data_IF_317877458504
#
_entry.id   IF_317877458504
#
_cell.length_a   1.000
_cell.length_b   1.000
_cell.length_c   1.000
_cell.angle_alpha   90.00
_cell.angle_beta   90.00
_cell.angle_gamma   90.00
#
_symmetry.space_group_name_H-M   'P 1'
#
loop_
_entity.id
_entity.type
_entity.pdbx_description
1 polymer ?
#
# COMPACT_ATOMS: atom_id res chain seq x y z
N UNK A 1 -18.77 -7.42 -20.67
CA UNK A 1 -18.39 -6.96 -19.82
C UNK A 1 -17.94 -7.63 -18.68
N UNK A 2 -16.83 -7.50 -17.99
CA UNK A 2 -16.20 -7.84 -17.04
C UNK A 2 -17.42 -8.41 -15.99
N UNK A 3 -17.32 -10.30 -15.28
CA UNK A 3 -18.13 -11.52 -14.82
C UNK A 3 -18.15 -10.98 -13.26
N UNK A 4 -18.74 -10.60 -12.85
CA UNK A 4 -19.18 -10.19 -11.72
C UNK A 4 -18.55 -10.90 -10.33
N UNK A 5 -17.71 -11.09 -9.37
CA UNK A 5 -17.32 -11.58 -8.16
C UNK A 5 -18.21 -12.30 -7.90
N UNK A 6 -19.91 -12.41 -7.97
CA UNK A 6 -20.77 -13.27 -7.53
C UNK A 6 -20.81 -14.45 -8.11
N UNK A 7 -20.52 -14.33 -9.50
CA UNK A 7 -20.62 -15.77 -10.44
C UNK A 7 -19.32 -16.39 -9.85
N UNK A 8 -18.59 -16.08 -10.12
CA UNK A 8 -17.31 -16.54 -9.49
C UNK A 8 -17.17 -17.32 -8.16
N UNK A 9 -18.15 -16.78 -7.00
CA UNK A 9 -18.82 -17.54 -6.02
C UNK A 9 -19.59 -18.55 -6.26
N UNK A 10 -20.37 -18.48 -6.99
CA UNK A 10 -21.00 -19.35 -7.58
C UNK A 10 -20.24 -20.35 -8.59
N UNK A 11 -19.40 -20.58 -8.75
CA UNK A 11 -18.85 -21.32 -9.66
C UNK A 11 -18.21 -22.16 -8.04
N UNK A 12 -17.19 -21.00 -7.49
CA UNK A 12 -16.88 -21.95 -5.94
C UNK A 12 -17.44 -22.64 -5.47
N UNK A 13 -19.21 -22.70 -5.16
CA UNK A 13 -20.10 -22.80 -4.64
C UNK A 13 -20.14 -24.46 -5.39
N UNK A 14 -20.44 -24.23 -6.57
CA UNK A 14 -20.51 -25.53 -7.21
C UNK A 14 -18.90 -26.56 -7.52
N UNK A 15 -18.41 -26.14 -7.39
CA UNK A 15 -16.89 -27.08 -7.18
C UNK A 15 -17.40 -27.84 -6.11
N UNK A 16 -17.70 -26.87 -4.50
CA UNK A 16 -17.64 -27.62 -3.67
C UNK A 16 -18.88 -28.46 -3.29
N UNK A 17 -19.71 -28.92 -4.17
CA UNK A 17 -21.03 -29.28 -4.08
C UNK A 17 -20.63 -30.57 -4.85
N UNK A 18 -19.90 -30.16 -6.19
CA UNK A 18 -19.52 -31.39 -7.18
C UNK A 18 -18.38 -32.36 -6.33
N UNK A 19 -17.32 -31.89 -5.37
CA UNK A 19 -16.39 -32.31 -4.72
C UNK A 19 -17.05 -33.46 -3.48
N UNK A 20 -18.40 -33.14 -2.91
CA UNK A 20 -18.87 -33.24 -2.00
C UNK A 20 -19.57 -34.68 -2.31
N UNK A 21 -20.22 -34.67 -3.53
CA UNK A 21 -20.59 -35.60 -4.57
C UNK A 21 -19.96 -36.92 -4.62
N UNK A 22 -18.29 -36.27 -5.04
CA UNK A 22 -17.35 -37.38 -5.72
C UNK A 22 -17.14 -38.09 -4.15
N UNK A 23 -16.51 -37.75 -2.90
CA UNK A 23 -16.51 -37.89 -1.43
C UNK A 23 -17.20 -38.80 -1.30
N UNK A 24 -18.86 -38.67 -0.93
CA UNK A 24 -19.61 -39.55 -1.01
C UNK A 24 -19.91 -40.79 -1.55
N UNK A 25 -19.85 -40.76 -3.14
CA UNK A 25 -19.92 -41.72 -4.85
C UNK A 25 -18.52 -42.66 -4.29
N UNK A 26 -17.67 -41.65 -3.72
CA UNK A 26 -16.42 -42.91 -3.41
C UNK A 26 -16.80 -43.54 -2.15
N UNK A 27 -17.29 -43.40 -0.98
CA UNK A 27 -17.41 -44.20 0.01
C UNK A 27 -18.61 -45.16 -0.18
N UNK A 28 -19.23 -44.59 -0.57
CA UNK A 28 -20.28 -45.81 -1.67
C UNK A 28 -20.31 -47.00 -2.87
N UNK A 29 -18.90 -46.41 -3.23
CA UNK A 29 -18.63 -47.32 -4.61
C UNK A 29 -19.23 -47.18 -5.88
N UNK A 30 -20.18 -45.86 -5.67
CA UNK A 30 -21.05 -45.19 -7.01
C UNK A 30 -20.16 -44.88 -8.23
N UNK A 31 -19.54 -45.62 -9.23
CA UNK A 31 -18.91 -45.19 -9.57
C UNK A 31 -19.56 -43.67 -10.90
N UNK A 32 -20.97 -44.23 -11.31
CA UNK A 32 -21.41 -43.61 -11.47
C UNK A 32 -21.83 -41.69 -11.22
N UNK A 33 -22.18 -41.60 -9.98
CA UNK A 33 -22.23 -40.64 -9.61
C UNK A 33 -20.64 -39.70 -9.18
N UNK A 34 -19.81 -40.68 -9.22
CA UNK A 34 -18.23 -39.80 -9.24
C UNK A 34 -18.39 -39.40 -10.30
N UNK A 35 -18.50 -39.61 -11.82
CA UNK A 35 -18.43 -39.90 -13.39
C UNK A 35 -19.03 -38.74 -13.35
N UNK A 36 -20.80 -38.32 -12.84
CA UNK A 36 -21.29 -36.82 -13.12
C UNK A 36 -20.63 -36.02 -12.37
N UNK A 37 -20.06 -35.72 -11.14
CA UNK A 37 -19.87 -35.15 -10.32
C UNK A 37 -17.92 -34.51 -11.09
N UNK A 38 -17.74 -35.97 -11.37
CA UNK A 38 -16.14 -35.05 -12.43
C UNK A 38 -16.36 -34.39 -13.49
N UNK A 39 -17.15 -35.06 -14.29
CA UNK A 39 -17.72 -34.12 -15.25
C UNK A 39 -18.27 -32.18 -14.94
N UNK A 40 -19.06 -32.52 -13.94
CA UNK A 40 -19.75 -31.29 -13.43
C UNK A 40 -18.13 -30.21 -13.09
N UNK A 41 -17.32 -31.02 -12.80
CA UNK A 41 -15.90 -30.19 -11.63
C UNK A 41 -15.56 -29.82 -13.21
N UNK A 42 -15.20 -30.29 -14.31
CA UNK A 42 -14.60 -30.30 -15.71
C UNK A 42 -15.57 -28.56 -16.22
N UNK A 43 -16.66 -29.04 -16.49
CA UNK A 43 -17.04 -28.19 -16.99
C UNK A 43 -17.20 -26.76 -16.19
N UNK A 44 -17.50 -26.96 -14.99
CA UNK A 44 -17.44 -25.57 -13.76
C UNK A 44 -16.10 -25.46 -14.08
N UNK A 45 -14.44 -25.68 -13.74
CA UNK A 45 -13.40 -25.26 -13.97
C UNK A 45 -13.20 -24.74 -15.55
N UNK A 46 -13.81 -25.18 -16.72
CA UNK A 46 -13.49 -24.20 -18.00
C UNK A 46 -14.18 -22.77 -17.77
N UNK A 47 -16.17 -22.80 -17.47
CA UNK A 47 -16.61 -21.63 -17.00
C UNK A 47 -15.81 -20.57 -16.69
N UNK A 48 -15.71 -20.97 -15.51
CA UNK A 48 -14.37 -20.09 -14.45
C UNK A 48 -13.40 -19.35 -14.94
N UNK A 49 -12.65 -19.89 -15.95
CA UNK A 49 -11.19 -19.61 -16.62
C UNK A 49 -11.97 -18.69 -17.54
N UNK A 50 -13.05 -19.02 -18.53
CA UNK A 50 -13.46 -18.05 -19.56
C UNK A 50 -13.76 -16.54 -19.02
N UNK A 51 -14.51 -16.84 -17.82
CA UNK A 51 -14.97 -15.92 -16.88
C UNK A 51 -14.33 -14.27 -16.63
N UNK A 52 -12.93 -15.72 -16.01
CA UNK A 52 -12.11 -14.64 -15.44
C UNK A 52 -10.97 -13.68 -16.74
N UNK A 53 -11.06 -14.85 -17.76
CA UNK A 53 -10.57 -14.39 -19.19
C UNK A 53 -11.20 -12.87 -19.61
N UNK A 54 -12.45 -13.49 -19.54
CA UNK A 54 -13.24 -12.28 -20.33
C UNK A 54 -13.22 -10.92 -19.57
N UNK A 55 -12.96 -11.01 -18.25
CA UNK A 55 -12.98 -9.74 -16.92
C UNK A 55 -11.34 -9.27 -17.22
N UNK A 56 -10.30 -10.47 -17.59
CA UNK A 56 -8.71 -8.96 -17.83
C UNK A 56 -9.20 -8.69 -19.42
N UNK A 57 -9.66 -9.12 -20.10
CA UNK A 57 -9.68 -8.80 -21.39
C UNK A 57 -10.76 -7.29 -20.97
N UNK A 58 -11.84 -7.51 -20.38
CA UNK A 58 -12.22 -6.03 -20.54
C UNK A 58 -11.69 -5.26 -19.29
N UNK A 59 -11.05 -5.57 -18.72
CA UNK A 59 -9.84 -4.19 -17.96
C UNK A 59 -8.91 -3.48 -18.56
N UNK A 60 -8.49 -4.61 -20.01
CA UNK A 60 -7.10 -3.96 -20.27
C UNK A 60 -7.41 -3.63 -21.88
N UNK A 61 -9.08 -3.78 -22.33
CA UNK A 61 -9.61 -3.10 -23.17
C UNK A 61 -10.32 -1.67 -22.64
N UNK A 62 -10.64 -1.34 -22.02
CA UNK A 62 -10.96 -0.09 -20.81
C UNK A 62 -9.18 1.10 -20.38
N UNK A 63 -8.12 0.00 -20.02
CA UNK A 63 -7.22 0.85 -19.53
C UNK A 63 -6.84 1.22 -21.29
N UNK A 64 -6.31 0.52 -22.46
CA UNK A 64 -5.91 0.86 -23.92
C UNK A 64 -6.86 2.11 -24.05
N UNK A 65 -8.24 1.98 -24.14
CA UNK A 65 -8.92 3.00 -24.16
C UNK A 65 -8.36 4.54 -23.29
N UNK A 66 -8.10 4.22 -22.23
CA UNK A 66 -7.85 5.82 -21.52
C UNK A 66 -6.84 5.90 -21.84
N UNK A 67 -5.76 5.13 -22.44
CA UNK A 67 -4.47 5.46 -22.83
C UNK A 67 -4.40 6.38 -23.74
N UNK A 68 -5.51 6.09 -24.58
CA UNK A 68 -5.59 6.07 -26.20
C UNK A 68 -6.60 7.44 -26.37
N UNK A 69 -7.50 7.70 -25.69
CA UNK A 69 -8.83 8.70 -26.02
C UNK A 69 -8.49 9.26 -24.79
N UNK A 70 -7.85 10.64 -24.94
CA UNK A 70 -7.77 11.50 -24.17
C UNK A 70 -8.78 12.58 -24.35
N UNK A 71 -9.67 13.18 -25.27
CA UNK A 71 -10.41 14.34 -25.17
C UNK A 71 -11.69 13.80 -25.80
N UNK A 72 -12.09 12.75 -25.92
CA UNK A 72 -13.51 12.60 -26.13
C UNK A 72 -14.57 11.81 -25.33
N UNK A 73 -14.04 11.61 -24.03
CA UNK A 73 -14.95 11.28 -22.71
C UNK A 73 -14.62 12.47 -21.83
N UNK A 74 -15.38 12.60 -21.00
CA UNK A 74 -15.66 13.62 -19.93
C UNK A 74 -14.68 12.75 -18.47
N UNK A 75 -14.08 13.52 -17.75
CA UNK A 75 -13.45 12.76 -16.82
C UNK A 75 -14.16 12.47 -15.97
N UNK A 76 -15.31 12.88 -15.33
CA UNK A 76 -16.48 11.99 -14.71
C UNK A 76 -16.72 10.85 -15.16
N UNK A 77 -16.85 10.34 -16.36
CA UNK A 77 -17.70 9.00 -16.57
C UNK A 77 -16.21 8.31 -16.67
N UNK A 78 -15.23 8.90 -16.97
CA UNK A 78 -13.77 8.14 -17.04
C UNK A 78 -13.76 7.86 -15.69
N UNK A 79 -13.44 8.67 -14.95
CA UNK A 79 -13.21 8.21 -12.95
C UNK A 79 -14.36 7.18 -12.76
N UNK A 80 -15.52 7.28 -13.17
CA UNK A 80 -16.59 6.52 -12.45
C UNK A 80 -16.64 4.82 -12.90
N UNK A 81 -16.00 4.67 -14.30
CA UNK A 81 -15.27 4.10 -14.99
C UNK A 81 -14.22 3.09 -14.48
N UNK A 82 -13.15 3.42 -14.13
CA UNK A 82 -12.40 3.19 -13.64
C UNK A 82 -12.27 2.51 -12.24
N UNK A 83 -13.08 3.84 -11.31
CA UNK A 83 -13.43 3.33 -10.20
C UNK A 83 -14.35 2.45 -9.85
N UNK A 84 -15.42 1.78 -10.36
CA UNK A 84 -16.38 0.96 -11.13
C UNK A 84 -15.61 -0.46 -10.89
N UNK A 85 -14.86 -0.45 -11.95
CA UNK A 85 -14.42 -1.77 -12.36
C UNK A 85 -13.84 -1.91 -11.21
N UNK A 86 -12.75 -1.23 -10.47
CA UNK A 86 -11.49 -1.77 -9.43
C UNK A 86 -12.47 -1.95 -8.45
N UNK A 87 -13.51 -1.22 -7.79
CA UNK A 87 -14.30 -1.42 -6.41
C UNK A 87 -15.40 -2.39 -6.71
N UNK A 88 -15.76 -2.79 -7.53
CA UNK A 88 -16.78 -3.57 -8.01
C UNK A 88 -16.13 -5.18 -8.15
N UNK A 89 -14.95 -5.26 -9.33
CA UNK A 89 -14.65 -6.26 -10.01
C UNK A 89 -13.01 -6.83 -9.33
N UNK A 90 -12.31 -5.82 -9.94
CA UNK A 90 -10.83 -6.22 -9.77
C UNK A 90 -10.40 -6.75 -8.35
N UNK A 91 -10.95 -5.90 -6.97
CA UNK A 91 -10.25 -5.80 -5.60
C UNK A 91 -10.98 -7.17 -5.33
N UNK A 92 -12.85 -7.19 -5.11
CA UNK A 92 -13.05 -8.11 -4.58
C UNK A 92 -12.51 -9.84 -6.16
N UNK A 93 -12.06 -9.55 -7.13
CA UNK A 93 -12.16 -11.15 -7.72
C UNK A 93 -10.51 -11.32 -7.03
N UNK A 94 -9.46 -9.99 -6.47
CA UNK A 94 -8.28 -10.68 -6.34
C UNK A 94 -7.91 -11.14 -5.12
N UNK A 95 -9.42 -10.69 -3.98
CA UNK A 95 -8.99 -11.07 -2.68
C UNK A 95 -9.93 -12.57 -2.57
N UNK A 96 -10.56 -13.29 -3.76
CA UNK A 96 -11.38 -14.52 -3.90
C UNK A 96 -9.98 -15.34 -4.09
N UNK A 97 -9.17 -15.24 -4.97
CA UNK A 97 -8.09 -15.66 -6.04
C UNK A 97 -6.88 -15.50 -4.99
N UNK A 98 -6.46 -14.68 -4.26
CA UNK A 98 -5.25 -14.84 -3.57
C UNK A 98 -4.78 -16.34 -3.26
N UNK A 99 -3.65 -15.95 -2.74
CA UNK A 99 -2.90 -17.34 -2.04
C UNK A 99 -3.56 -18.26 -1.54
N UNK A 100 -3.97 -17.45 0.03
CA UNK A 100 -5.18 -17.65 1.14
C UNK A 100 -6.32 -17.44 1.10
N UNK A 101 -6.51 -17.57 -0.40
CA UNK A 101 -7.97 -17.34 -0.60
C UNK A 101 -9.20 -18.43 -0.67
N UNK A 102 -10.31 -18.30 -1.22
CA UNK A 102 -11.65 -19.11 -1.02
C UNK A 102 -11.23 -19.69 -2.01
N UNK A 103 -11.03 -19.55 -3.40
CA UNK A 103 -10.40 -20.47 -4.38
C UNK A 103 -9.59 -21.72 -4.43
N UNK A 104 -8.43 -20.90 -3.52
CA UNK A 104 -7.26 -22.09 -3.66
C UNK A 104 -7.70 -23.36 -2.86
N UNK A 105 -8.61 -22.99 -1.79
CA UNK A 105 -8.66 -24.05 -1.04
C UNK A 105 -9.25 -25.08 -1.38
N UNK A 106 -10.77 -24.15 -2.13
CA UNK A 106 -11.56 -25.22 -3.12
C UNK A 106 -10.92 -25.91 -4.30
N UNK A 107 -9.94 -25.71 -4.82
CA UNK A 107 -9.26 -26.04 -5.78
C UNK A 107 -8.15 -27.12 -5.16
N UNK A 108 -8.10 -27.03 -3.65
CA UNK A 108 -7.19 -28.03 -3.39
C UNK A 108 -7.70 -28.77 -2.96
N UNK A 109 -8.94 -28.64 -2.38
CA UNK A 109 -9.71 -30.09 -1.46
C UNK A 109 -10.79 -30.82 -2.80
N UNK A 110 -10.35 -29.94 -4.00
CA UNK A 110 -11.22 -30.82 -4.89
C UNK A 110 -10.13 -31.76 -5.71
N UNK A 111 -9.03 -31.30 -6.02
CA UNK A 111 -7.52 -31.83 -6.40
C UNK A 111 -7.27 -33.48 -5.67
N UNK A 112 -7.45 -32.90 -4.59
CA UNK A 112 -7.49 -34.10 -3.71
C UNK A 112 -8.80 -35.70 -3.52
N UNK A 113 -9.94 -34.49 -3.70
CA UNK A 113 -11.26 -35.43 -3.61
C UNK A 113 -10.73 -36.57 -5.03
N UNK A 114 -10.52 -35.79 -6.48
CA UNK A 114 -10.17 -36.55 -7.62
C UNK A 114 -9.23 -37.54 -7.46
N UNK A 115 -7.93 -37.23 -6.76
CA UNK A 115 -6.83 -38.28 -6.40
C UNK A 115 -7.35 -39.40 -5.97
N UNK A 116 -7.83 -39.08 -4.52
CA UNK A 116 -8.70 -40.41 -4.17
C UNK A 116 -9.59 -41.28 -4.44
N UNK A 117 -10.43 -40.25 -5.59
CA UNK A 117 -11.07 -41.44 -6.35
C UNK A 117 -10.50 -42.45 -7.13
N UNK A 118 -9.31 -41.76 -7.48
CA UNK A 118 -8.38 -42.70 -9.03
C UNK A 118 -7.46 -43.57 -7.48
N UNK A 119 -7.12 -43.48 -6.56
CA UNK A 119 -6.65 -44.30 -5.59
C UNK A 119 -7.13 -45.44 -5.32
N UNK A 120 -8.62 -45.04 -5.02
CA UNK A 120 -9.70 -46.22 -4.55
C UNK A 120 -10.16 -46.80 -5.85
N UNK A 121 -9.52 -46.52 -6.82
CA UNK A 121 -9.84 -46.97 -8.11
C UNK A 121 -11.52 -47.29 -8.32
N UNK A 122 -12.55 -46.46 -7.97
CA UNK A 122 -14.17 -46.50 -8.49
C UNK A 122 -14.43 -45.76 -9.19
N UNK A 123 -13.33 -44.99 -9.81
CA UNK A 123 -13.80 -44.07 -11.54
C UNK A 123 -12.61 -44.91 -12.32
N UNK A 124 -13.13 -45.45 -13.67
CA UNK A 124 -12.32 -46.20 -14.37
C UNK A 124 -11.84 -45.41 -15.29
N UNK A 125 -12.17 -44.06 -15.75
CA UNK A 125 -11.82 -42.95 -16.83
C UNK A 125 -11.07 -42.43 -15.94
N UNK A 126 -9.49 -42.53 -16.21
CA UNK A 126 -8.37 -41.86 -15.49
C UNK A 126 -7.87 -40.83 -16.27
N UNK A 127 -8.20 -40.79 -17.48
CA UNK A 127 -8.27 -39.23 -18.48
C UNK A 127 -8.98 -38.29 -18.06
N UNK A 128 -10.22 -38.43 -17.41
CA UNK A 128 -10.88 -37.57 -16.97
C UNK A 128 -10.93 -36.66 -16.06
N UNK A 129 -10.28 -37.55 -14.70
CA UNK A 129 -9.05 -37.16 -13.53
C UNK A 129 -8.04 -36.40 -13.62
N UNK A 130 -7.51 -37.03 -14.67
CA UNK A 130 -5.91 -36.16 -15.40
C UNK A 130 -6.23 -35.17 -15.70
N UNK A 131 -7.30 -34.98 -16.62
CA UNK A 131 -7.58 -33.37 -17.29
C UNK A 131 -7.88 -32.61 -16.29
N UNK A 132 -8.81 -32.82 -15.47
CA UNK A 132 -9.57 -32.09 -14.15
C UNK A 132 -7.96 -31.50 -13.67
N UNK A 133 -7.17 -32.43 -13.18
CA UNK A 133 -5.93 -31.88 -12.28
C UNK A 133 -4.81 -31.22 -12.91
N UNK A 134 -4.77 -31.25 -13.89
CA UNK A 134 -4.06 -30.29 -14.51
C UNK A 134 -4.59 -29.04 -15.28
N UNK A 135 -5.87 -28.97 -15.28
CA UNK A 135 -6.77 -27.82 -15.42
C UNK A 135 -6.91 -27.19 -14.17
N UNK A 136 -6.86 -27.53 -12.69
CA UNK A 136 -6.82 -27.24 -11.54
C UNK A 136 -5.51 -26.24 -11.49
N UNK A 137 -4.49 -27.00 -11.75
CA UNK A 137 -3.22 -26.59 -11.64
C UNK A 137 -2.97 -25.29 -12.78
N UNK A 138 -3.48 -25.23 -13.81
CA UNK A 138 -3.44 -24.23 -15.05
C UNK A 138 -4.45 -23.17 -14.68
N UNK A 139 -5.74 -23.45 -13.72
CA UNK A 139 -6.39 -21.95 -13.33
C UNK A 139 -5.40 -21.57 -12.60
N UNK A 140 -5.30 -22.14 -11.53
CA UNK A 140 -4.54 -21.56 -10.38
C UNK A 140 -3.29 -20.38 -10.86
N UNK A 141 -2.51 -21.16 -11.34
CA UNK A 141 -1.86 -20.28 -11.63
C UNK A 141 -1.60 -18.70 -12.86
N UNK A 142 -3.08 -18.88 -13.28
CA UNK A 142 -3.27 -18.37 -14.35
C UNK A 142 -4.32 -17.06 -13.93
N UNK A 143 -5.27 -17.68 -12.87
CA UNK A 143 -6.20 -16.73 -12.71
C UNK A 143 -5.30 -15.74 -11.55
N UNK A 144 -4.44 -16.09 -10.80
CA UNK A 144 -3.69 -15.25 -10.18
C UNK A 144 -2.39 -13.85 -10.84
N UNK A 145 -1.90 -14.98 -11.32
CA UNK A 145 -1.17 -13.82 -12.85
C UNK A 145 -2.44 -12.84 -13.55
N UNK A 146 -3.45 -13.53 -14.11
CA UNK A 146 -4.31 -12.37 -15.06
C UNK A 146 -4.80 -11.46 -13.86
N UNK A 147 -5.38 -11.50 -12.71
CA UNK A 147 -5.72 -10.81 -12.09
C UNK A 147 -5.09 -9.47 -11.37
N UNK A 148 -3.94 -10.18 -11.15
CA UNK A 148 -2.69 -9.47 -10.59
C UNK A 148 -2.07 -8.44 -11.62
N UNK A 149 -1.74 -8.49 -12.86
CA UNK A 149 -1.95 -7.81 -14.06
C UNK A 149 -2.89 -6.76 -14.37
N UNK A 150 -4.19 -7.56 -14.38
CA UNK A 150 -5.38 -6.27 -14.18
C UNK A 150 -5.07 -5.43 -13.51
N UNK A 151 -5.10 -5.52 -11.80
CA UNK A 151 -4.87 -4.61 -11.01
C UNK A 151 -3.63 -3.55 -11.32
N UNK A 152 -2.48 -4.29 -11.53
CA UNK A 152 -1.25 -3.59 -11.88
C UNK A 152 -1.25 -2.04 -13.10
N UNK A 153 -2.18 -2.56 -13.95
CA UNK A 153 -2.43 -2.21 -14.88
C UNK A 153 -3.54 -0.79 -14.42
N UNK A 154 -4.75 -1.07 -13.61
CA UNK A 154 -5.52 -0.47 -13.35
C UNK A 154 -5.32 0.50 -12.64
N UNK A 155 -4.20 0.18 -11.13
CA UNK A 155 -4.09 1.19 -9.93
C UNK A 155 -3.64 2.18 -10.23
N UNK A 156 -2.72 2.32 -11.43
CA UNK A 156 -2.16 4.23 -11.27
C UNK A 156 -3.47 4.83 -11.58
N UNK A 157 -4.40 4.43 -12.67
CA UNK A 157 -5.45 5.42 -13.15
C UNK A 157 -6.18 5.49 -12.05
N UNK A 158 -6.50 4.27 -11.20
CA UNK A 158 -7.25 4.88 -9.71
C UNK A 158 -7.14 5.18 -8.97
N UNK A 159 -5.59 5.49 -8.46
CA UNK A 159 -4.74 6.80 -7.49
C UNK A 159 -4.74 7.74 -7.99
N UNK A 160 -4.71 7.84 -9.28
CA UNK A 160 -4.54 9.11 -9.63
C UNK A 160 -5.70 10.01 -10.11
N UNK A 161 -6.83 9.43 -10.35
CA UNK A 161 -8.18 10.06 -10.10
C UNK A 161 -8.75 9.61 -8.90
N UNK A 162 -8.52 8.82 -7.76
CA UNK A 162 -9.06 9.06 -6.61
C UNK A 162 -8.04 10.17 -5.91
N UNK A 163 -7.24 10.65 -6.37
CA UNK A 163 -6.46 11.48 -5.51
C UNK A 163 -7.29 12.81 -5.79
N UNK A 164 -7.08 13.03 -7.36
CA UNK A 164 -7.97 14.47 -7.89
C UNK A 164 -8.95 14.53 -7.22
N UNK A 165 -9.98 13.82 -6.92
CA UNK A 165 -11.75 13.60 -6.25
C UNK A 165 -11.46 13.90 -4.93
N UNK A 166 -10.55 13.45 -4.15
CA UNK A 166 -10.04 14.07 -2.88
C UNK A 166 -9.53 15.67 -2.78
N UNK A 167 -8.59 15.85 -3.93
CA UNK A 167 -8.51 17.28 -3.69
C UNK A 167 -9.80 17.92 -4.12
N UNK A 168 -10.33 17.79 -5.32
CA UNK A 168 -11.61 18.44 -5.70
C UNK A 168 -12.96 19.04 -4.33
N UNK A 169 -12.75 17.35 -3.87
CA UNK A 169 -13.67 17.76 -2.55
C UNK A 169 -12.98 18.59 -1.48
N UNK A 170 -11.97 18.27 -1.37
CA UNK A 170 -11.16 19.19 -0.61
C UNK A 170 -11.12 20.42 -0.72
N UNK A 171 -10.62 21.29 -1.57
CA UNK A 171 -11.12 22.53 -2.37
C UNK A 171 -12.51 23.23 -2.10
N UNK A 172 -13.51 21.95 -2.76
CA UNK A 172 -14.94 22.48 -2.30
C UNK A 172 -15.14 22.78 -0.52
N UNK A 173 -14.87 21.85 -0.20
CA UNK A 173 -15.28 22.33 1.33
C UNK A 173 -14.40 23.25 2.00
N UNK A 174 -12.96 24.13 1.18
CA UNK A 174 -12.23 24.71 1.99
C UNK A 174 -12.84 25.83 1.12
N UNK A 175 -13.30 26.40 0.29
CA UNK A 175 -14.12 27.10 -0.47
C UNK A 175 -15.30 27.57 0.02
N UNK A 176 -16.13 26.53 0.16
CA UNK A 176 -17.35 26.46 1.26
C UNK A 176 -17.18 27.12 2.81
N UNK A 177 -15.94 27.04 3.45
CA UNK A 177 -15.69 27.39 4.13
C UNK A 177 -15.13 29.11 4.63
N UNK A 178 -14.50 29.51 3.43
CA UNK A 178 -13.92 30.57 3.20
C UNK A 178 -15.45 31.82 2.72
N UNK A 179 -15.99 31.17 1.87
CA UNK A 179 -17.52 31.64 2.51
C UNK A 179 -17.80 32.19 3.80
N UNK A 180 -17.87 31.67 4.89
CA UNK A 180 -18.20 31.48 5.94
C UNK A 180 -17.16 32.35 7.22
N UNK A 181 -15.42 33.04 6.67
CA UNK A 181 -14.68 33.10 7.38
C UNK A 181 -14.12 34.39 6.38
N UNK A 182 -13.67 35.20 7.08
CA UNK A 182 -13.06 36.41 6.80
C UNK A 182 -11.69 35.70 6.28
N UNK A 183 -10.90 36.43 5.22
CA UNK A 183 -10.06 35.93 4.48
C UNK A 183 -8.30 35.62 5.78
N UNK A 184 -8.81 36.99 6.63
CA UNK A 184 -7.30 36.89 7.40
C UNK A 184 -7.29 35.58 8.50
N UNK A 185 -8.45 34.93 9.07
CA UNK A 185 -8.76 34.08 9.71
C UNK A 185 -8.63 32.75 9.29
N UNK A 186 -8.83 32.85 7.61
CA UNK A 186 -8.66 31.37 6.80
C UNK A 186 -6.78 31.31 6.50
N UNK A 187 -6.41 32.11 6.75
CA UNK A 187 -4.60 31.89 6.43
C UNK A 187 -3.87 31.86 7.85
N UNK A 188 -4.45 32.51 8.94
CA UNK A 188 -3.94 31.52 9.91
C UNK A 188 -4.55 30.16 10.61
N UNK A 189 -5.66 29.96 9.84
CA UNK A 189 -5.90 28.24 10.69
C UNK A 189 -5.95 27.41 9.27
N UNK A 190 -5.82 27.13 8.57
CA UNK A 190 -5.65 26.46 7.21
C UNK A 190 -4.90 26.68 6.34
N UNK A 191 -3.91 27.33 6.16
CA UNK A 191 -2.74 27.48 5.67
C UNK A 191 -1.38 27.04 6.34
N UNK A 192 -1.05 25.38 6.87
CA UNK A 192 -0.23 24.82 6.98
C UNK A 192 0.65 25.59 5.87
N UNK A 193 2.03 25.88 6.72
CA UNK A 193 2.97 26.19 5.80
C UNK A 193 3.59 25.22 4.43
N UNK A 194 2.83 25.26 3.30
CA UNK A 194 2.95 24.84 2.11
C UNK A 194 4.16 24.88 1.15
N UNK A 195 5.82 24.44 2.33
CA UNK A 195 6.81 25.10 1.32
C UNK A 195 7.60 23.66 1.30
N UNK A 196 6.36 22.87 1.29
CA UNK A 196 6.81 21.37 0.49
C UNK A 196 5.77 20.36 0.05
N UNK A 197 5.42 21.13 -0.83
CA UNK A 197 4.13 20.90 -1.69
C UNK A 197 4.74 20.52 -3.00
N UNK A 198 5.63 19.40 -3.36
CA UNK A 198 6.11 19.16 -4.82
C UNK A 198 4.71 18.92 -5.73
N UNK A 199 4.79 19.30 -6.62
CA UNK A 199 4.10 19.67 -7.89
C UNK A 199 3.89 18.30 -8.53
N UNK A 200 3.40 16.91 -8.19
CA UNK A 200 3.06 16.14 -9.10
C UNK A 200 1.96 16.53 -10.49
N UNK A 201 2.20 17.53 -10.78
CA UNK A 201 1.25 17.49 -11.85
C UNK A 201 2.14 16.97 -13.15
N UNK A 202 1.58 16.11 -14.05
CA UNK A 202 1.95 15.75 -14.83
C UNK A 202 3.07 16.81 -16.14
N UNK A 203 3.79 16.84 -16.78
CA UNK A 203 5.19 17.85 -17.05
C UNK A 203 3.82 18.89 -18.01
N UNK A 204 3.47 19.85 -17.52
CA UNK A 204 2.92 20.75 -18.70
C UNK A 204 3.69 21.83 -18.50
N UNK A 205 3.78 23.06 -19.75
CA UNK A 205 4.85 23.62 -20.14
C UNK A 205 4.56 24.65 -18.91
N UNK A 206 4.08 24.82 -18.37
CA UNK A 206 4.22 26.05 -16.84
C UNK A 206 4.77 25.34 -15.83
N UNK A 207 4.80 23.89 -15.84
CA UNK A 207 5.56 23.20 -14.65
C UNK A 207 7.02 23.56 -15.39
N UNK A 208 7.45 23.28 -16.30
CA UNK A 208 8.73 22.96 -16.85
C UNK A 208 9.27 24.40 -16.75
N UNK A 209 8.80 25.49 -17.40
CA UNK A 209 9.33 26.42 -16.97
C UNK A 209 9.36 27.12 -15.75
N UNK A 210 8.60 26.42 -14.45
CA UNK A 210 9.07 27.05 -13.41
C UNK A 210 10.17 26.07 -12.96
N UNK A 211 10.39 24.63 -13.07
CA UNK A 211 11.59 24.00 -12.77
C UNK A 211 13.00 24.45 -13.49
N UNK A 212 12.51 25.32 -14.26
CA UNK A 212 14.02 25.46 -15.06
C UNK A 212 13.99 26.92 -14.33
N UNK A 213 13.25 27.57 -13.90
CA UNK A 213 13.66 28.87 -13.80
C UNK A 213 13.97 28.59 -12.26
N UNK A 214 13.61 27.27 -11.64
CA UNK A 214 14.62 27.25 -10.22
C UNK A 214 15.60 26.59 -10.05
N UNK A 215 15.71 25.98 -11.19
CA UNK A 215 17.72 25.21 -11.50
C UNK A 215 18.40 26.45 -11.58
N UNK A 216 17.75 27.74 -12.37
CA UNK A 216 18.18 28.56 -12.89
C UNK A 216 18.83 29.41 -11.55
N UNK A 217 17.77 29.81 -10.96
CA UNK A 217 17.94 30.65 -9.17
C UNK A 217 18.80 29.97 -8.21
N UNK A 218 18.47 27.99 -8.48
CA UNK A 218 19.62 27.49 -7.50
C UNK A 218 20.03 26.38 -7.99
N UNK A 219 21.19 26.48 -9.07
CA UNK A 219 22.00 25.83 -9.61
C UNK A 219 22.27 24.44 -8.40
N UNK A 220 21.69 23.24 -9.29
CA UNK A 220 22.21 22.21 -8.75
C UNK A 220 24.09 22.05 -7.75
N UNK A 221 24.21 21.76 -6.74
CA UNK A 221 25.57 21.88 -6.44
C UNK A 221 25.81 20.80 -6.61
N UNK A 222 27.36 20.57 -6.95
CA UNK A 222 28.09 19.01 -7.71
C UNK A 222 28.12 18.60 -6.52
N UNK A 223 28.15 17.49 -6.71
CA UNK A 223 28.15 16.28 -5.17
C UNK A 223 29.71 16.15 -4.49
N UNK A 224 29.49 16.52 -3.42
CA UNK A 224 30.25 16.15 -2.50
C UNK A 224 31.66 15.07 -2.88
N UNK A 225 32.76 15.57 -3.64
CA UNK A 225 33.66 14.54 -4.07
C UNK A 225 34.07 13.67 -2.65
N UNK A 226 34.23 12.42 -2.94
CA UNK A 226 34.50 11.80 -1.96
C UNK A 226 35.85 11.85 -1.98
N UNK A 227 36.78 11.97 -0.80
CA UNK A 227 38.07 11.71 -0.60
C UNK A 227 38.31 10.60 -0.30
N UNK A 228 38.94 9.66 -0.82
CA UNK A 228 39.36 8.44 -0.89
C UNK A 228 40.83 8.29 0.18
N UNK A 229 41.14 9.35 0.67
CA UNK A 229 42.21 9.54 1.79
C UNK A 229 41.71 8.63 3.01
N UNK A 230 42.85 7.59 3.30
CA UNK A 230 42.51 6.73 4.64
C UNK A 230 43.25 7.81 5.62
N UNK A 231 41.96 8.70 6.27
CA UNK A 231 42.39 9.01 7.66
C UNK A 231 41.67 8.03 8.62
N UNK A 232 43.20 8.07 9.37
CA UNK A 232 43.13 6.79 10.43
C UNK A 232 42.37 7.06 11.72
N UNK A 233 41.56 8.23 11.61
CA UNK A 233 40.63 8.77 12.93
C UNK A 233 38.93 8.83 12.13
N UNK A 234 38.56 8.13 13.21
CA UNK A 234 36.69 8.66 13.21
C UNK A 234 36.22 9.17 12.38
N UNK A 235 35.88 9.38 11.58
CA UNK A 235 35.04 10.73 11.00
C UNK A 235 34.01 11.44 11.97
N UNK A 236 34.39 12.68 12.23
CA UNK A 236 33.76 13.51 13.20
C UNK A 236 32.02 13.56 13.15
N UNK A 237 31.15 13.59 11.73
CA UNK A 237 30.08 13.13 11.30
C UNK A 237 29.36 12.07 11.90
N UNK A 238 30.23 10.77 11.75
CA UNK A 238 30.18 9.31 11.91
C UNK A 238 30.21 9.69 13.56
N UNK A 239 31.10 9.87 14.46
CA UNK A 239 30.98 9.96 15.78
C UNK A 239 29.39 10.54 16.43
N UNK A 240 29.14 11.90 15.36
CA UNK A 240 27.94 12.74 15.57
C UNK A 240 26.44 11.34 15.73
N UNK A 241 26.67 10.74 14.27
CA UNK A 241 25.49 9.80 13.99
C UNK A 241 25.61 8.77 15.10
N UNK A 242 27.01 8.11 15.46
CA UNK A 242 26.72 7.09 16.64
C UNK A 242 25.85 7.50 18.15
N UNK A 243 26.25 8.74 18.22
CA UNK A 243 25.81 9.49 19.13
C UNK A 243 23.94 9.82 19.41
N UNK A 244 23.61 10.08 17.91
CA UNK A 244 22.55 10.32 17.81
C UNK A 244 21.68 8.92 17.96
N UNK A 245 22.32 7.83 17.50
CA UNK A 245 21.80 6.58 17.37
C UNK A 245 21.39 6.10 18.70
N UNK A 246 22.50 6.44 19.95
CA UNK A 246 22.68 6.41 20.82
C UNK A 246 21.11 6.66 21.89
N UNK A 247 21.28 7.73 21.84
CA UNK A 247 20.72 8.62 22.67
C UNK A 247 18.93 8.42 22.90
N UNK A 248 18.51 7.46 22.48
CA UNK A 248 17.65 6.93 22.31
C UNK A 248 17.40 5.58 23.73
N UNK A 249 18.09 5.05 23.43
CA UNK A 249 19.35 3.81 24.44
C UNK A 249 19.16 4.52 26.12
N UNK A 250 20.16 5.47 25.83
CA UNK A 250 20.57 6.59 27.23
C UNK A 250 19.26 6.65 27.70
N UNK A 251 18.41 7.43 27.08
CA UNK A 251 17.26 8.12 27.85
C UNK A 251 16.17 6.84 27.87
N UNK A 252 15.98 5.41 27.87
CA UNK A 252 15.38 4.67 28.45
C UNK A 252 15.61 4.44 29.94
N UNK A 253 17.10 4.13 30.18
CA UNK A 253 17.69 4.44 31.07
C UNK A 253 17.28 5.10 32.28
N UNK A 254 17.22 5.91 31.39
CA UNK A 254 16.64 7.50 32.84
C UNK A 254 15.09 7.74 32.88
N UNK A 255 14.31 6.75 32.72
CA UNK A 255 12.76 6.91 32.78
C UNK A 255 12.49 7.21 33.83
N UNK A 256 11.63 7.72 34.66
CA UNK A 256 10.58 9.16 33.95
C UNK A 256 11.33 10.39 34.07
N UNK A 257 11.80 10.76 32.37
CA UNK A 257 12.34 12.05 32.70
C UNK A 257 11.62 13.67 32.85
N UNK A 258 11.82 14.35 33.66
CA UNK A 258 10.42 15.06 33.76
C UNK A 258 11.22 16.46 33.28
N UNK A 259 12.43 17.12 32.71
CA UNK A 259 12.52 18.16 32.10
C UNK A 259 13.70 17.41 30.82
N UNK A 260 13.35 17.43 29.61
CA UNK A 260 14.43 16.95 28.82
C UNK A 260 15.28 17.64 28.08
N UNK A 261 14.90 19.01 27.98
CA UNK A 261 16.03 19.98 27.33
C UNK A 261 16.95 20.25 28.96
N UNK A 262 16.32 20.14 30.16
CA UNK A 262 17.87 19.77 30.67
C UNK A 262 18.58 18.89 31.22
N UNK A 263 18.09 17.60 30.52
CA UNK A 263 18.70 16.03 30.43
C UNK A 263 19.09 16.17 29.82
N UNK A 264 19.44 16.63 28.27
CA UNK A 264 20.43 16.49 27.62
C UNK A 264 21.91 17.19 27.32
N UNK A 265 21.15 18.69 28.23
CA UNK A 265 21.60 19.41 28.21
C UNK A 265 22.63 19.13 29.47
N UNK A 266 22.59 18.65 30.28
CA UNK A 266 23.25 17.85 31.25
C UNK A 266 24.44 16.98 30.88
N UNK A 267 23.22 15.94 30.89
CA UNK A 267 24.27 14.49 30.26
C UNK A 267 25.21 15.08 28.88
N UNK A 268 25.27 15.56 28.03
CA UNK A 268 26.08 16.04 27.09
C UNK A 268 26.47 17.41 27.38
N UNK A 269 27.33 17.95 27.92
CA UNK A 269 27.46 19.77 28.36
C UNK A 269 28.85 19.94 27.10
N UNK A 270 29.59 18.82 26.20
CA UNK A 270 30.52 19.12 25.77
C UNK A 270 29.70 19.37 24.11
N UNK A 271 28.62 18.88 23.88
CA UNK A 271 28.06 19.35 22.55
C UNK A 271 27.13 20.31 22.30
N UNK A 272 27.47 21.54 21.04
CA UNK A 272 27.10 22.57 20.83
C UNK A 272 25.37 22.42 20.88
N UNK A 273 25.22 23.37 20.42
CA UNK A 273 23.58 24.28 19.99
C UNK A 273 22.87 23.31 19.01
N UNK A 274 23.25 23.39 17.57
CA UNK A 274 23.19 22.49 16.95
C UNK A 274 23.06 21.08 17.25
N UNK A 275 24.03 20.37 17.49
CA UNK A 275 24.11 19.11 18.46
C UNK A 275 22.53 18.64 19.08
N UNK A 276 22.64 19.73 20.06
CA UNK A 276 21.44 19.68 20.98
C UNK A 276 19.67 19.44 20.64
N UNK A 277 19.95 20.63 19.26
CA UNK A 277 18.64 20.89 19.02
C UNK A 277 18.30 19.11 17.54
N UNK A 278 18.89 18.69 17.35
CA UNK A 278 19.34 17.52 16.50
C UNK A 278 19.18 16.57 17.52
N UNK A 279 19.63 16.27 18.55
CA UNK A 279 18.97 15.13 19.37
C UNK A 279 17.86 15.45 20.12
N UNK A 280 17.45 16.75 20.03
CA UNK A 280 16.02 16.60 20.49
C UNK A 280 14.75 16.71 19.85
N UNK A 281 14.85 16.89 18.70
CA UNK A 281 14.57 16.56 17.30
C UNK A 281 14.33 15.08 17.24
N UNK A 282 15.47 14.57 17.29
CA UNK A 282 15.27 13.31 16.99
C UNK A 282 14.42 12.32 18.53
N UNK A 283 14.58 12.58 19.57
CA UNK A 283 13.74 12.21 20.59
C UNK A 283 12.59 12.93 20.49
N UNK A 284 12.13 13.44 20.06
CA UNK A 284 10.98 14.25 19.75
C UNK A 284 9.61 13.44 18.96
N UNK A 285 10.87 13.20 17.75
CA UNK A 285 9.92 12.27 16.62
C UNK A 285 10.05 10.76 16.65
N UNK A 286 10.50 10.09 17.63
CA UNK A 286 10.60 8.95 17.92
C UNK A 286 9.03 8.45 18.10
N UNK A 287 8.50 7.66 17.32
CA UNK A 287 7.01 7.11 17.75
C UNK A 287 7.18 5.89 18.94
N UNK A 288 8.34 5.45 19.13
CA UNK A 288 7.80 4.83 20.75
C UNK A 288 8.18 5.86 22.12
N UNK A 289 8.82 6.95 21.99
CA UNK A 289 8.58 7.87 23.57
C UNK A 289 6.90 8.76 23.51
N UNK A 290 6.09 8.86 24.50
CA UNK A 290 5.49 9.11 24.98
C UNK A 290 5.72 10.84 25.45
N UNK A 291 5.66 11.84 24.71
CA UNK A 291 6.44 13.28 24.83
C UNK A 291 4.92 14.17 25.33
N UNK A 292 5.06 14.31 26.74
CA UNK A 292 4.47 15.50 26.67
C UNK A 292 5.21 16.90 27.11
N UNK A 293 4.48 18.35 26.45
CA UNK A 293 4.33 19.31 26.59
C UNK A 293 3.78 19.71 27.92
N UNK A 294 4.92 20.40 28.96
CA UNK A 294 3.78 21.32 29.56
C UNK A 294 3.82 22.88 29.34
N UNK A 295 2.75 23.06 28.45
CA UNK A 295 2.81 24.51 28.72
C UNK A 295 2.82 25.48 29.77
N UNK A 296 3.87 26.29 29.41
CA UNK A 296 4.60 26.88 30.73
C UNK A 296 5.28 28.01 30.60
N UNK A 297 5.92 28.98 31.30
CA UNK A 297 7.08 30.02 31.04
C UNK A 297 8.67 29.46 29.95
N UNK A 298 8.52 30.16 29.10
CA UNK A 298 10.08 29.34 28.71
C UNK A 298 11.02 29.49 29.20
N UNK A 299 12.06 28.64 29.68
CA UNK A 299 13.10 28.09 30.23
C UNK A 299 14.62 28.32 29.24
N UNK A 300 15.64 28.95 29.72
CA UNK A 300 16.43 29.32 29.40
C UNK A 300 17.84 28.24 29.77
N UNK A 301 18.49 27.32 28.37
CA UNK A 301 19.78 26.27 28.88
C UNK A 301 20.69 26.77 27.97
N UNK A 302 21.40 26.90 28.90
CA UNK A 302 22.91 26.98 28.67
C UNK A 302 23.69 25.56 27.68
N UNK A 303 23.95 25.91 26.75
CA UNK A 303 25.03 24.40 25.75
C UNK A 303 26.46 25.60 25.54
N UNK A 304 27.42 24.64 24.85
CA UNK A 304 28.51 24.92 25.15
C UNK A 304 28.95 26.62 24.14
N UNK A 305 27.99 26.65 22.90
CA UNK A 305 28.15 27.57 22.05
C UNK A 305 26.66 29.06 22.01
N UNK A 306 25.69 28.45 22.74
CA UNK A 306 24.72 29.19 22.89
C UNK A 306 23.89 29.37 23.93
N UNK A 307 22.27 29.75 24.12
CA UNK A 307 20.82 29.53 24.79
C UNK A 307 19.98 28.86 23.84
N UNK A 308 19.54 27.94 24.69
CA UNK A 308 18.10 27.56 24.26
C UNK A 308 16.98 28.25 25.17
N UNK A 309 15.64 28.61 24.43
CA UNK A 309 14.60 28.62 25.18
C UNK A 309 13.74 27.67 24.37
N UNK A 310 13.17 26.88 25.74
CA UNK A 310 12.22 26.00 25.10
C UNK A 310 11.39 25.64 26.84
N UNK A 311 10.06 25.46 26.25
CA UNK A 311 8.90 25.13 27.14
C UNK A 311 9.41 23.55 27.97
N UNK A 312 8.60 23.41 29.21
CA UNK A 312 9.36 22.00 29.79
C UNK A 312 8.77 20.75 28.93
N UNK A 313 9.64 19.67 28.36
CA UNK A 313 9.10 18.63 27.85
C UNK A 313 9.29 18.07 28.61
N UNK A 314 8.62 16.50 28.96
CA UNK A 314 8.50 15.35 30.07
C UNK A 314 8.56 14.44 29.31
N UNK A 315 9.16 13.05 29.21
CA UNK A 315 8.70 11.73 28.82
C UNK A 315 8.09 10.64 29.77
N UNK A 316 7.53 10.11 30.00
CA UNK A 316 7.18 9.22 31.12
C UNK A 316 7.13 7.96 30.52
N UNK A 317 6.60 7.62 29.49
CA UNK A 317 6.96 6.19 28.86
C UNK A 317 7.73 5.75 27.27
N UNK A 318 7.95 4.91 26.98
CA UNK A 318 9.03 4.42 26.07
C UNK A 318 8.24 3.54 25.43
#
# INVERSE_FOLDING_TARGET
>A
MPTSPEIIQGYIAALESARKRIVIGIEAGDALSVAMATNEVDHTLRRMQDDLDATHRAVMSEVARYKADRTSVSVRERYLRIVGLMDQYVHPLVEIVRVDGLLVSVLDETDLALRAAREQGVYVEMGMIARNERQIRALRRRSIHTLNESRRELQPLYDVLRRASAIAHGATLALGRLRQMKQDDWVVHYMVQADRAGIECPPTDSVLRHVINEVISHPPTPPPVLSMEENGGTPPDYVRLLWLNGLATDLREELPVKDLTAWITGTFPEKGTSDMLLGLSRLLFDPTMDVQFKGGKQKQYRTRDGVLEVSTISITRA
#
